data_IF_449402955823
#
_entry.id   IF_449402955823
#
_cell.length_a   1.000
_cell.length_b   1.000
_cell.length_c   1.000
_cell.angle_alpha   90.00
_cell.angle_beta   90.00
_cell.angle_gamma   90.00
#
_symmetry.space_group_name_H-M   'P 1'
#
loop_
_entity.id
_entity.type
_entity.pdbx_description
1 polymer ?
#
# COMPACT_ATOMS: atom_id res chain seq x y z
N UNK A 1 -8.53 53.87 -40.87
CA UNK A 1 -8.41 53.89 -39.41
C UNK A 1 -10.11 52.99 -39.02
N UNK A 2 -9.60 52.09 -38.84
CA UNK A 2 -8.43 51.00 -38.26
C UNK A 2 -8.22 49.62 -38.44
N UNK A 3 -7.49 48.78 -39.24
CA UNK A 3 -7.60 47.22 -39.25
C UNK A 3 -7.47 46.95 -38.20
N UNK A 4 -8.08 45.79 -37.41
CA UNK A 4 -8.02 44.68 -36.23
C UNK A 4 -7.63 43.53 -36.90
N UNK A 5 -6.55 43.15 -37.31
CA UNK A 5 -6.12 41.76 -37.46
C UNK A 5 -6.68 40.90 -36.00
N UNK A 6 -7.41 39.81 -36.27
CA UNK A 6 -7.94 39.42 -35.25
C UNK A 6 -6.73 37.88 -34.97
N UNK A 7 -5.85 38.17 -34.23
CA UNK A 7 -4.92 37.52 -33.24
C UNK A 7 -5.31 36.05 -33.09
N UNK A 8 -5.07 35.23 -33.87
CA UNK A 8 -5.44 33.89 -33.66
C UNK A 8 -3.99 33.53 -32.17
N UNK A 9 -4.82 33.37 -31.68
CA UNK A 9 -4.42 32.71 -30.04
C UNK A 9 -4.40 31.05 -30.38
N UNK A 10 -3.36 30.89 -31.07
CA UNK A 10 -3.09 28.87 -31.05
C UNK A 10 -2.89 28.94 -29.46
N UNK A 11 -4.10 28.67 -28.25
CA UNK A 11 -4.44 27.68 -27.20
C UNK A 11 -3.33 26.61 -27.64
N UNK A 12 -2.29 26.49 -27.12
CA UNK A 12 -1.39 25.37 -26.92
C UNK A 12 -2.03 24.51 -26.02
N UNK A 13 -1.76 23.20 -26.46
CA UNK A 13 -2.73 22.25 -25.93
C UNK A 13 -2.15 21.85 -24.79
N UNK A 14 -2.16 22.17 -23.28
CA UNK A 14 -1.50 21.36 -22.15
C UNK A 14 -0.52 20.41 -22.48
N UNK A 15 0.37 20.36 -22.86
CA UNK A 15 1.67 19.64 -22.80
C UNK A 15 1.38 18.78 -21.55
N UNK A 16 0.88 17.49 -21.62
CA UNK A 16 0.59 16.31 -21.14
C UNK A 16 1.66 15.87 -20.53
N UNK A 17 2.69 15.74 -19.44
CA UNK A 17 3.51 15.40 -18.96
C UNK A 17 3.56 13.73 -19.40
N UNK A 18 4.83 13.51 -20.11
CA UNK A 18 5.00 11.48 -20.02
C UNK A 18 4.59 11.11 -19.05
N UNK A 19 4.04 9.79 -19.26
CA UNK A 19 4.20 8.88 -18.11
C UNK A 19 4.92 7.90 -18.31
N UNK A 20 5.70 7.47 -17.07
CA UNK A 20 6.86 6.72 -17.37
C UNK A 20 5.84 4.98 -16.35
N UNK A 21 6.74 4.10 -16.66
CA UNK A 21 5.93 2.42 -16.28
C UNK A 21 7.33 1.95 -15.53
N UNK A 22 6.93 2.15 -14.09
CA UNK A 22 7.90 1.15 -12.90
C UNK A 22 7.07 -0.37 -13.12
N UNK A 23 8.41 -1.15 -12.54
CA UNK A 23 7.76 -2.35 -12.16
C UNK A 23 8.49 -3.40 -10.86
N UNK A 24 7.72 -4.12 -10.51
CA UNK A 24 8.33 -4.49 -9.03
C UNK A 24 7.45 -6.27 -8.80
N UNK A 25 8.11 -7.01 -9.26
CA UNK A 25 6.87 -8.54 -9.16
C UNK A 25 5.95 -8.28 -9.61
N UNK A 26 5.21 -8.28 -8.42
CA UNK A 26 3.40 -8.28 -9.00
C UNK A 26 3.04 -6.64 -9.28
N UNK A 27 3.57 -5.66 -8.98
CA UNK A 27 2.58 -4.62 -9.25
C UNK A 27 3.28 -3.77 -10.29
N UNK A 28 2.89 -2.76 -11.12
CA UNK A 28 3.48 -1.99 -11.88
C UNK A 28 2.92 -0.42 -11.20
N UNK A 29 3.61 0.06 -11.43
CA UNK A 29 3.27 1.84 -10.98
C UNK A 29 3.47 2.65 -12.64
N UNK A 30 2.29 3.04 -12.94
CA UNK A 30 2.09 4.32 -13.64
C UNK A 30 2.10 5.57 -13.53
N UNK A 31 3.04 6.45 -13.55
CA UNK A 31 3.16 7.27 -12.89
C UNK A 31 3.65 8.76 -14.05
N UNK A 32 3.00 9.89 -13.92
CA UNK A 32 3.05 10.76 -14.35
C UNK A 32 4.00 11.82 -13.42
N UNK A 33 4.91 12.54 -13.99
CA UNK A 33 5.44 13.21 -13.10
C UNK A 33 5.58 15.06 -13.96
N UNK A 34 5.58 16.30 -13.06
CA UNK A 34 5.84 17.35 -13.42
C UNK A 34 7.15 17.94 -13.92
N UNK A 35 7.61 18.60 -14.64
CA UNK A 35 8.55 19.42 -15.11
C UNK A 35 9.58 19.53 -14.12
N UNK A 36 9.06 19.92 -12.47
CA UNK A 36 10.46 19.69 -11.66
C UNK A 36 10.61 18.54 -10.74
N UNK A 37 9.69 17.27 -11.49
CA UNK A 37 9.86 16.00 -10.95
C UNK A 37 8.92 15.30 -9.68
N UNK A 38 8.11 16.66 -9.82
CA UNK A 38 7.16 16.12 -8.60
C UNK A 38 6.09 14.57 -9.45
N UNK A 39 5.97 13.78 -8.93
CA UNK A 39 4.98 12.91 -8.89
C UNK A 39 3.34 13.81 -9.47
N UNK A 40 2.63 14.03 -10.42
CA UNK A 40 1.28 14.71 -10.01
C UNK A 40 0.10 13.39 -10.14
N UNK A 41 0.28 12.47 -11.03
CA UNK A 41 -0.49 11.13 -11.33
C UNK A 41 0.32 9.77 -10.61
N UNK A 42 -0.57 8.71 -10.02
CA UNK A 42 0.23 7.99 -9.77
C UNK A 42 -0.86 6.55 -9.73
N UNK A 43 -0.95 5.27 -10.56
CA UNK A 43 -1.98 4.67 -10.24
C UNK A 43 -1.00 2.83 -10.79
N UNK A 44 -1.31 2.15 -9.53
CA UNK A 44 -1.01 0.99 -9.52
C UNK A 44 -1.40 -0.09 -10.22
N UNK A 45 -0.85 -1.25 -11.26
CA UNK A 45 -1.81 -1.98 -11.77
C UNK A 45 -1.06 -3.29 -10.95
N UNK A 46 -1.92 -4.45 -10.85
CA UNK A 46 -1.74 -5.61 -10.06
C UNK A 46 -1.63 -6.78 -11.22
N UNK A 47 -0.65 -7.02 -11.34
CA UNK A 47 -0.61 -8.86 -12.26
C UNK A 47 0.19 -10.03 -11.13
N UNK A 48 -0.64 -10.72 -10.48
CA UNK A 48 -0.80 -11.84 -9.93
C UNK A 48 0.28 -13.07 -10.06
N UNK A 49 -0.16 -13.96 -11.28
CA UNK A 49 0.27 -14.64 -11.90
C UNK A 49 1.27 -14.62 -13.59
N UNK A 50 2.62 -15.15 -13.34
CA UNK A 50 3.38 -15.29 -14.47
C UNK A 50 2.63 -15.10 -16.19
N UNK A 51 1.79 -14.91 -16.03
CA UNK A 51 1.41 -15.15 -17.47
C UNK A 51 0.52 -13.72 -17.65
N UNK A 52 -0.21 -13.28 -16.60
CA UNK A 52 -0.60 -11.99 -16.57
C UNK A 52 0.59 -10.98 -16.31
N UNK A 53 1.65 -11.11 -15.31
CA UNK A 53 3.32 -10.09 -15.65
C UNK A 53 3.07 -10.17 -17.53
N UNK A 54 3.31 -11.08 -17.44
CA UNK A 54 3.85 -11.18 -19.03
C UNK A 54 3.16 -10.68 -19.99
N UNK A 55 1.84 -10.66 -19.81
CA UNK A 55 1.01 -10.06 -21.09
C UNK A 55 0.69 -8.27 -20.73
N UNK A 56 0.95 -8.11 -19.30
CA UNK A 56 1.15 -6.94 -19.12
C UNK A 56 2.62 -5.76 -19.22
N UNK A 57 3.27 -6.61 -19.30
CA UNK A 57 4.70 -6.02 -19.83
C UNK A 57 4.56 -6.07 -21.33
N UNK A 58 4.08 -6.92 -21.75
CA UNK A 58 3.48 -6.70 -23.57
C UNK A 58 2.70 -6.23 -23.92
N UNK A 59 1.79 -5.34 -23.20
CA UNK A 59 0.59 -4.89 -23.71
C UNK A 59 1.80 -3.10 -22.87
N UNK A 60 2.26 -2.78 -22.07
CA UNK A 60 2.45 -1.79 -21.84
C UNK A 60 4.05 -1.52 -22.69
N UNK A 61 4.39 -2.71 -23.35
CA UNK A 61 5.53 -2.15 -24.26
C UNK A 61 5.49 -2.07 -26.07
N UNK A 62 4.00 -2.39 -26.09
CA UNK A 62 3.34 -2.22 -27.52
C UNK A 62 3.26 -0.83 -27.55
N UNK A 63 2.80 -0.17 -26.29
CA UNK A 63 1.91 1.71 -26.31
C UNK A 63 3.55 2.08 -25.92
N UNK A 64 4.39 1.63 -25.96
CA UNK A 64 5.92 1.96 -26.52
C UNK A 64 6.34 2.99 -24.99
N UNK A 65 5.83 2.73 -23.77
CA UNK A 65 6.28 2.74 -22.52
C UNK A 65 8.06 1.92 -22.32
N UNK A 66 8.71 2.80 -21.80
CA UNK A 66 10.11 1.97 -21.20
C UNK A 66 9.29 1.84 -20.15
N UNK A 67 9.64 0.55 -19.54
CA UNK A 67 9.24 -0.35 -18.36
C UNK A 67 10.73 -0.65 -17.34
N UNK A 68 11.24 0.17 -16.00
CA UNK A 68 11.53 -0.15 -15.69
C UNK A 68 11.68 -0.48 -14.05
N UNK A 69 12.60 -1.81 -14.08
CA UNK A 69 12.30 -2.62 -12.93
C UNK A 69 13.15 -1.91 -11.79
N UNK A 70 12.32 -1.66 -10.58
CA UNK A 70 12.91 -1.38 -9.27
C UNK A 70 13.09 -2.29 -8.42
N UNK A 71 14.11 -2.09 -7.66
CA UNK A 71 13.87 -3.37 -6.16
C UNK A 71 12.59 -3.42 -5.22
N UNK A 72 12.57 -3.64 -4.37
CA UNK A 72 11.58 -3.57 -3.40
C UNK A 72 11.43 -2.69 -3.22
N UNK A 73 12.30 -2.32 -2.08
CA UNK A 73 12.24 -0.94 -1.38
C UNK A 73 12.00 0.32 -2.41
N UNK A 74 12.93 0.40 -3.62
CA UNK A 74 12.10 1.73 -3.99
C UNK A 74 10.89 1.74 -4.97
N UNK A 75 10.04 0.28 -5.04
CA UNK A 75 8.87 -0.08 -4.95
C UNK A 75 7.80 1.21 -4.23
N UNK A 76 8.02 0.21 -2.66
CA UNK A 76 7.59 0.53 -1.58
C UNK A 76 7.39 1.97 -1.52
N UNK A 77 9.09 2.40 -1.41
CA UNK A 77 8.85 4.44 -1.78
C UNK A 77 8.19 4.58 -2.54
N UNK A 78 8.06 4.47 -3.90
CA UNK A 78 7.22 4.90 -4.91
C UNK A 78 5.43 4.78 -4.34
N UNK A 79 5.25 3.96 -3.93
CA UNK A 79 3.79 3.40 -3.50
C UNK A 79 3.73 4.55 -2.34
N UNK A 80 4.35 4.53 -1.46
CA UNK A 80 4.34 5.57 -0.51
C UNK A 80 3.63 6.70 -1.21
N UNK A 81 4.70 7.78 -1.76
CA UNK A 81 4.56 8.82 -2.79
C UNK A 81 3.30 8.81 -3.62
N UNK A 82 3.25 7.79 -4.29
CA UNK A 82 1.36 7.45 -4.83
C UNK A 82 0.11 7.70 -3.56
N UNK A 83 0.45 7.24 -2.44
CA UNK A 83 -0.33 7.25 -1.65
C UNK A 83 -0.87 8.82 -0.88
N UNK A 84 0.55 9.42 -0.69
CA UNK A 84 0.40 10.88 -0.41
C UNK A 84 -0.33 12.03 -1.26
N UNK A 85 -0.09 11.38 -2.53
CA UNK A 85 -0.77 12.79 -3.77
C UNK A 85 -2.48 12.21 -3.87
N UNK A 86 -2.27 10.95 -3.84
CA UNK A 86 -4.19 10.32 -3.48
C UNK A 86 -4.55 11.46 -2.35
N UNK A 87 -4.01 11.12 -0.95
CA UNK A 87 -4.88 12.13 0.17
C UNK A 87 -4.49 13.54 -0.34
N UNK A 88 -4.42 14.17 -1.25
CA UNK A 88 -4.14 15.60 -1.19
C UNK A 88 -5.49 15.68 -2.35
N UNK A 89 -5.77 14.76 -3.09
CA UNK A 89 -6.96 14.54 -3.76
C UNK A 89 -8.43 14.66 -3.34
N UNK A 90 -8.63 13.69 -2.42
CA UNK A 90 -9.65 13.60 -1.52
C UNK A 90 -9.62 14.72 -0.36
N UNK A 91 -11.01 15.53 -1.22
CA UNK A 91 -11.74 16.49 -0.33
C UNK A 91 -11.29 16.65 0.70
N UNK A 92 -10.85 17.96 1.80
CA UNK A 92 -10.96 18.29 2.67
C UNK A 92 -12.34 18.89 3.46
N UNK A 93 -13.58 18.36 3.09
CA UNK A 93 -14.40 18.53 3.86
C UNK A 93 -15.19 18.40 4.92
N UNK A 94 -14.10 18.36 5.86
CA UNK A 94 -14.27 18.25 7.61
C UNK A 94 -13.46 18.45 8.21
N UNK A 95 -13.63 19.84 8.75
CA UNK A 95 -12.65 20.92 9.55
C UNK A 95 -12.46 19.91 10.80
N UNK A 96 -10.78 19.45 10.73
CA UNK A 96 -10.43 19.22 12.02
C UNK A 96 -10.39 20.18 13.21
N UNK A 97 -10.86 20.08 14.11
CA UNK A 97 -10.81 21.63 15.06
C UNK A 97 -9.16 21.14 15.29
N UNK A 98 -8.42 22.21 15.11
CA UNK A 98 -7.59 22.48 15.56
C UNK A 98 -6.53 21.29 16.83
N UNK A 99 -6.01 20.28 16.00
CA UNK A 99 -5.45 19.94 16.98
C UNK A 99 -4.47 19.83 15.87
N UNK A 100 -3.37 20.47 17.44
CA UNK A 100 -1.70 21.09 16.93
C UNK A 100 -0.88 19.53 16.47
N UNK A 101 -0.48 19.90 15.21
CA UNK A 101 0.34 19.85 14.88
C UNK A 101 2.03 20.10 15.35
N UNK A 102 1.83 20.09 16.09
CA UNK A 102 3.38 19.98 16.68
C UNK A 102 4.15 18.49 17.28
N UNK A 103 4.89 18.92 16.21
CA UNK A 103 6.66 18.50 16.24
C UNK A 103 6.99 17.11 16.25
N UNK A 104 6.85 16.28 15.80
CA UNK A 104 7.39 14.97 16.07
C UNK A 104 8.88 14.71 15.03
N UNK A 105 9.69 15.73 15.65
CA UNK A 105 10.85 15.55 14.48
C UNK A 105 11.53 13.60 14.34
N UNK A 106 11.88 13.29 13.86
CA UNK A 106 12.25 12.05 13.37
C UNK A 106 13.56 11.97 13.85
N UNK A 107 13.74 11.40 15.64
CA UNK A 107 14.64 11.44 16.38
C UNK A 107 14.73 9.69 16.08
N UNK A 108 16.30 9.26 15.82
CA UNK A 108 17.23 8.40 15.92
C UNK A 108 16.70 7.71 17.71
N UNK A 109 16.15 6.60 17.60
CA UNK A 109 15.71 5.91 18.62
C UNK A 109 16.80 4.63 18.79
N UNK A 110 17.59 4.59 18.61
CA UNK A 110 18.16 3.38 19.70
C UNK A 110 17.67 3.31 21.16
N UNK A 111 17.59 2.06 21.41
CA UNK A 111 16.93 2.00 22.89
C UNK A 111 15.34 1.38 22.86
N UNK A 112 15.05 0.62 22.79
CA UNK A 112 14.18 -0.39 23.87
C UNK A 112 13.14 0.04 24.54
N UNK A 113 12.44 1.28 24.24
CA UNK A 113 11.18 1.56 24.65
C UNK A 113 10.18 0.87 23.90
N UNK A 114 9.59 0.06 24.94
CA UNK A 114 8.04 -0.73 24.49
C UNK A 114 7.22 -0.03 24.00
N UNK A 115 6.65 0.44 22.56
CA UNK A 115 5.49 1.10 22.10
C UNK A 115 4.32 0.77 23.00
N UNK A 116 3.95 1.53 23.50
CA UNK A 116 2.48 1.94 24.28
C UNK A 116 1.42 0.91 23.58
N UNK A 117 0.96 0.17 24.66
CA UNK A 117 -0.02 -0.89 24.12
C UNK A 117 -1.11 0.16 23.77
N UNK A 118 -1.75 -0.19 22.22
CA UNK A 118 -3.12 0.84 22.17
C UNK A 118 -3.93 0.47 23.00
N UNK A 119 -4.31 1.07 23.68
CA UNK A 119 -6.11 1.05 24.71
C UNK A 119 -6.82 0.08 24.26
N UNK A 120 -7.63 -1.21 24.35
CA UNK A 120 -8.73 -1.78 23.46
C UNK A 120 -9.93 -0.26 23.36
N UNK A 121 -10.04 -0.07 21.89
CA UNK A 121 -11.34 0.57 22.19
C UNK A 121 -12.28 0.08 22.60
N UNK A 122 -12.46 0.30 24.29
CA UNK A 122 -14.00 0.23 24.42
C UNK A 122 -14.65 1.04 23.88
N UNK A 123 -15.37 0.23 22.80
CA UNK A 123 -16.64 1.07 22.31
C UNK A 123 -17.38 1.31 23.47
N UNK A 124 -17.65 2.57 23.48
CA UNK A 124 -18.38 3.34 24.25
C UNK A 124 -19.89 3.68 23.84
N UNK A 125 -20.24 3.44 22.17
CA UNK A 125 -21.46 4.00 22.29
C UNK A 125 -21.81 2.99 21.36
N UNK A 126 -23.24 3.29 20.93
CA UNK A 126 -24.04 2.27 20.34
C UNK A 126 -23.66 1.62 19.05
N UNK A 127 -23.38 2.71 18.62
CA UNK A 127 -22.67 2.75 17.06
C UNK A 127 -21.30 2.15 17.03
N UNK A 128 -20.16 2.48 17.79
CA UNK A 128 -19.26 1.89 17.66
C UNK A 128 -19.62 0.63 17.87
N UNK A 129 -20.04 0.27 18.88
CA UNK A 129 -20.64 -1.78 19.00
C UNK A 129 -21.14 -1.87 17.46
N UNK A 130 -21.83 -1.34 16.50
CA UNK A 130 -22.30 -1.72 15.76
C UNK A 130 -21.05 -2.13 14.86
N UNK A 131 -20.64 -0.86 14.57
CA UNK A 131 -19.19 -0.91 13.45
C UNK A 131 -18.14 -1.93 13.64
N UNK A 132 -17.91 -2.30 14.85
CA UNK A 132 -17.17 -2.92 15.32
C UNK A 132 -17.71 -4.95 15.13
N UNK A 133 -18.86 -4.87 14.93
CA UNK A 133 -19.57 -6.21 15.01
C UNK A 133 -19.70 -6.73 13.62
N UNK A 134 -19.79 -5.45 12.43
CA UNK A 134 -19.84 -5.07 11.22
C UNK A 134 -18.80 -5.62 10.56
N UNK A 135 -17.44 -5.01 10.97
CA UNK A 135 -15.99 -4.90 10.26
C UNK A 135 -15.50 -6.56 10.70
N UNK A 136 -16.13 -7.04 11.94
CA UNK A 136 -15.38 -8.47 12.46
C UNK A 136 -16.35 -9.11 11.36
N UNK A 137 -17.67 -9.55 11.12
CA UNK A 137 -18.24 -9.84 10.14
C UNK A 137 -17.81 -9.64 8.91
N UNK A 138 -17.27 -8.85 8.48
CA UNK A 138 -16.93 -8.75 6.87
C UNK A 138 -15.34 -9.66 7.03
N UNK A 139 -14.67 -9.56 7.48
CA UNK A 139 -13.20 -10.07 7.91
C UNK A 139 -13.18 -11.20 8.18
N UNK A 140 -14.34 -12.13 9.00
CA UNK A 140 -14.70 -13.46 9.29
C UNK A 140 -15.37 -13.82 7.82
N UNK A 141 -15.92 -13.65 7.02
CA UNK A 141 -16.48 -14.09 6.08
C UNK A 141 -15.97 -13.17 4.73
N UNK A 142 -15.00 -12.92 4.85
CA UNK A 142 -14.07 -11.90 3.80
C UNK A 142 -14.75 -11.36 2.64
N UNK A 143 -15.87 -10.52 3.17
CA UNK A 143 -16.87 -9.42 2.46
C UNK A 143 -15.89 -8.17 2.83
N UNK A 144 -15.77 -7.26 2.05
CA UNK A 144 -15.36 -5.54 1.53
C UNK A 144 -16.18 -5.08 3.12
N UNK A 145 -15.58 -4.58 3.84
CA UNK A 145 -15.88 -4.02 5.00
C UNK A 145 -17.12 -2.21 4.37
N UNK A 146 -18.33 -2.43 4.96
CA UNK A 146 -19.21 -0.98 4.24
C UNK A 146 -18.53 0.05 4.36
N UNK A 147 -18.63 1.02 3.60
CA UNK A 147 -17.99 2.34 3.61
C UNK A 147 -16.55 2.69 2.49
N UNK A 148 -15.97 1.34 2.55
CA UNK A 148 -14.79 0.90 1.30
C UNK A 148 -15.18 -0.25 0.20
N UNK A 149 -13.99 -0.05 -0.65
CA UNK A 149 -13.84 -0.82 -1.88
C UNK A 149 -12.56 -1.47 -1.75
N UNK A 150 -11.98 -1.47 -0.73
CA UNK A 150 -10.75 -2.39 -0.81
C UNK A 150 -10.29 -3.21 0.35
N UNK A 151 -11.12 -2.90 1.74
CA UNK A 151 -10.63 -3.41 2.82
C UNK A 151 -11.54 -4.67 3.14
N UNK A 152 -10.91 -5.83 2.28
CA UNK A 152 -11.68 -7.35 2.43
C UNK A 152 -10.88 -7.93 2.27
N UNK A 153 -11.54 -9.12 1.62
CA UNK A 153 -11.10 -10.89 1.15
C UNK A 153 -10.90 -10.51 -0.49
N UNK A 154 -9.79 -9.72 -0.96
CA UNK A 154 -10.59 -8.77 -2.29
C UNK A 154 -11.08 -7.45 -2.56
N UNK A 155 -11.35 -6.77 -3.42
CA UNK A 155 -11.86 -5.66 -3.50
C UNK A 155 -12.95 -5.73 -5.02
N UNK A 156 -13.96 -4.56 -4.53
CA UNK A 156 -15.28 -4.20 -5.44
C UNK A 156 -14.86 -3.26 -6.01
N UNK A 157 -13.69 -2.80 -6.58
CA UNK A 157 -13.50 -1.35 -7.02
C UNK A 157 -13.34 -1.47 -8.61
N UNK A 158 -13.62 -0.40 -9.53
CA UNK A 158 -14.05 -1.03 -10.96
C UNK A 158 -12.71 -0.49 -11.01
N UNK A 159 -11.75 0.53 -10.15
CA UNK A 159 -10.33 1.01 -11.01
C UNK A 159 -9.64 1.64 -9.50
N UNK A 160 -8.25 1.66 -10.06
CA UNK A 160 -7.17 2.54 -8.56
C UNK A 160 -8.25 3.42 -8.00
N UNK A 161 -8.40 4.23 -8.80
CA UNK A 161 -8.91 5.24 -7.82
C UNK A 161 -10.06 5.62 -7.05
N UNK A 162 -11.29 4.37 -7.53
CA UNK A 162 -12.44 3.68 -6.81
C UNK A 162 -12.20 3.89 -5.44
N UNK A 163 -12.73 4.46 -4.82
CA UNK A 163 -12.81 4.29 -3.36
C UNK A 163 -13.99 5.00 -2.78
N UNK A 164 -14.20 4.49 -1.57
CA UNK A 164 -15.62 4.02 -0.49
C UNK A 164 -15.51 6.13 0.05
N UNK A 165 -16.53 5.52 0.58
CA UNK A 165 -17.00 6.55 1.63
C UNK A 165 -15.98 7.24 2.64
N UNK A 166 -15.56 5.57 3.31
CA UNK A 166 -13.94 5.90 4.02
C UNK A 166 -12.85 5.97 3.50
N UNK A 167 -12.89 7.20 2.69
CA UNK A 167 -11.73 6.96 1.27
C UNK A 167 -10.05 6.74 2.00
N UNK A 168 -10.08 7.77 2.84
CA UNK A 168 -8.69 7.20 3.91
C UNK A 168 -8.32 6.14 4.15
N UNK A 169 -9.30 5.24 4.83
CA UNK A 169 -9.52 3.96 5.34
C UNK A 169 -8.96 3.10 3.69
N UNK A 170 -10.02 3.28 3.11
CA UNK A 170 -10.24 2.48 1.73
C UNK A 170 -8.55 2.74 0.95
N UNK A 171 -8.09 3.61 0.84
CA UNK A 171 -6.64 3.58 0.14
C UNK A 171 -5.74 2.87 1.06
N UNK A 172 -5.55 3.09 2.48
CA UNK A 172 -4.51 2.57 3.23
C UNK A 172 -5.10 0.42 2.82
N UNK A 173 -5.80 -0.16 2.84
CA UNK A 173 -6.30 -0.99 2.37
C UNK A 173 -6.22 -1.43 0.76
N UNK A 174 -6.17 -0.36 -0.30
CA UNK A 174 -5.96 -0.62 -1.38
C UNK A 174 -4.37 -0.64 -1.79
N UNK A 175 -3.64 0.12 -0.46
CA UNK A 175 -2.04 0.13 -0.99
C UNK A 175 -1.61 -1.09 -0.61
N UNK A 176 -2.22 -1.79 0.29
CA UNK A 176 -1.77 -3.04 0.71
C UNK A 176 -2.13 -4.16 0.01
N UNK A 177 -3.48 -3.99 -0.28
CA UNK A 177 -3.82 -4.87 -1.68
C UNK A 177 -2.61 -4.86 -3.16
N UNK A 178 -2.36 -3.93 -3.34
CA UNK A 178 -1.23 -3.81 -4.13
C UNK A 178 0.36 -4.17 -3.92
N UNK A 179 0.46 -4.87 -2.77
CA UNK A 179 1.51 -4.96 -2.00
C UNK A 179 2.05 -6.02 -3.34
N UNK A 180 3.81 -5.22 -3.82
CA UNK A 180 4.34 -6.03 -5.07
C UNK A 180 5.15 -7.72 -4.74
N UNK A 181 4.86 -8.41 -3.49
CA UNK A 181 5.08 -9.58 -2.91
C UNK A 181 3.69 -10.17 -2.22
N UNK A 182 2.55 -10.97 -2.75
CA UNK A 182 1.98 -11.44 -2.04
C UNK A 182 1.80 -13.11 -2.40
N UNK A 183 0.99 -13.62 -1.64
CA UNK A 183 0.30 -15.17 -2.33
C UNK A 183 -1.03 -15.02 -1.83
N UNK A 184 -1.69 -15.15 -2.79
CA UNK A 184 -3.43 -15.16 -2.33
C UNK A 184 -3.79 -16.83 -1.83
N UNK A 185 -5.06 -16.11 -1.35
CA UNK A 185 -5.72 -17.16 -0.58
C UNK A 185 -5.39 -18.47 -1.57
N UNK A 186 -5.33 -19.67 -1.02
CA UNK A 186 -5.46 -20.96 -1.49
C UNK A 186 -4.41 -20.99 -2.75
N UNK A 187 -3.48 -19.88 -3.43
CA UNK A 187 -2.72 -19.84 -4.44
C UNK A 187 -1.22 -20.48 -3.94
N UNK A 188 -0.46 -21.19 -5.55
CA UNK A 188 1.12 -21.03 -5.04
C UNK A 188 2.13 -19.98 -5.28
N UNK A 189 3.08 -19.71 -5.47
CA UNK A 189 3.73 -18.76 -5.87
C UNK A 189 5.39 -18.58 -4.80
N UNK A 190 6.53 -18.51 -5.40
CA UNK A 190 7.96 -18.69 -4.88
C UNK A 190 8.02 -19.92 -4.51
N UNK A 191 7.50 -20.80 -4.52
CA UNK A 191 7.78 -22.49 -4.03
C UNK A 191 6.58 -22.72 -2.67
N UNK A 192 5.88 -21.50 -2.19
CA UNK A 192 5.01 -21.77 -1.19
C UNK A 192 3.17 -21.83 -1.51
N UNK A 193 2.96 -22.53 -1.16
CA UNK A 193 1.63 -22.93 -1.04
C UNK A 193 1.08 -22.14 0.10
N UNK A 194 -0.23 -20.70 -0.01
CA UNK A 194 -0.62 -20.25 0.91
C UNK A 194 -1.89 -21.11 1.01
N UNK A 195 -2.25 -22.02 2.11
CA UNK A 195 -3.27 -22.66 2.59
C UNK A 195 -4.68 -22.10 3.17
N UNK A 196 -4.04 -20.54 3.58
CA UNK A 196 -5.14 -19.78 4.64
C UNK A 196 -6.27 -19.63 3.32
N UNK A 197 -7.79 -18.81 4.09
CA UNK A 197 -8.56 -18.01 3.28
C UNK A 197 -8.45 -16.93 2.93
N UNK A 198 -7.05 -16.25 3.01
CA UNK A 198 -6.46 -14.67 3.19
C UNK A 198 -5.38 -15.11 2.45
N UNK A 199 -4.74 -13.75 2.00
CA UNK A 199 -3.65 -13.34 1.43
C UNK A 199 -2.46 -13.46 2.41
N UNK A 200 -1.34 -13.69 2.03
CA UNK A 200 -0.25 -13.27 2.34
C UNK A 200 0.93 -12.18 2.29
N UNK A 201 0.88 -11.39 2.71
CA UNK A 201 1.90 -10.35 1.96
C UNK A 201 3.13 -9.96 2.65
N UNK A 202 3.66 -9.31 1.90
CA UNK A 202 5.44 -9.00 2.32
C UNK A 202 5.36 -8.20 4.06
N UNK A 203 6.01 -8.50 5.06
CA UNK A 203 6.34 -7.61 6.21
C UNK A 203 6.24 -6.44 5.91
N UNK A 204 6.97 -5.52 5.13
CA UNK A 204 6.90 -4.45 5.17
C UNK A 204 5.51 -4.26 4.73
N UNK A 205 4.70 -4.46 3.79
CA UNK A 205 3.64 -3.75 3.13
C UNK A 205 2.26 -3.90 4.43
N UNK A 206 2.39 -5.30 5.21
CA UNK A 206 1.92 -5.50 6.47
C UNK A 206 1.89 -3.88 7.41
N UNK A 207 3.51 -3.69 7.50
CA UNK A 207 3.97 -2.54 8.32
C UNK A 207 3.18 -1.27 8.49
N UNK A 208 3.78 -0.85 6.55
CA UNK A 208 2.98 0.37 5.80
C UNK A 208 1.68 0.35 6.32
N UNK A 209 0.56 -0.43 5.86
CA UNK A 209 -0.52 -1.04 6.41
C UNK A 209 -0.55 -0.41 7.59
N UNK A 210 -0.34 -1.32 9.05
CA UNK A 210 -0.46 -0.93 9.83
C UNK A 210 -0.05 0.68 10.37
N UNK A 211 0.60 1.33 9.80
CA UNK A 211 1.12 2.91 9.90
C UNK A 211 0.00 3.61 9.41
N UNK A 212 -0.19 3.40 8.16
CA UNK A 212 -1.47 3.53 7.66
C UNK A 212 -2.67 4.25 8.23
N UNK A 213 -3.22 3.11 8.69
CA UNK A 213 -4.34 2.90 9.74
C UNK A 213 -4.42 3.57 10.47
N UNK A 214 -3.42 3.90 11.03
CA UNK A 214 -2.87 4.57 12.47
C UNK A 214 -3.09 6.72 12.12
N UNK A 215 -2.42 6.83 11.17
CA UNK A 215 -2.56 7.91 10.41
C UNK A 215 -4.13 8.43 10.02
N UNK A 216 -4.76 7.42 9.88
CA UNK A 216 -6.63 8.18 9.63
C UNK A 216 -7.20 8.09 10.75
N UNK A 217 -7.11 8.11 11.73
CA UNK A 217 -7.47 8.51 12.76
C UNK A 217 -9.28 8.38 12.86
N UNK A 218 -9.64 7.18 12.69
CA UNK A 218 -11.13 7.02 12.50
C UNK A 218 -11.18 5.66 13.47
N UNK A 219 -12.46 5.68 14.04
CA UNK A 219 -12.61 4.15 14.59
C UNK A 219 -12.90 3.33 13.90
N UNK A 220 -13.12 2.99 12.95
CA UNK A 220 -13.25 1.69 11.58
C UNK A 220 -11.25 1.66 11.59
N UNK A 221 -10.48 2.44 11.03
CA UNK A 221 -9.59 2.04 10.80
C UNK A 221 -8.99 1.63 12.33
N UNK A 222 -8.94 2.26 13.63
CA UNK A 222 -8.44 1.74 14.63
C UNK A 222 -8.94 0.25 14.88
N UNK A 223 -9.84 -0.07 15.03
CA UNK A 223 -10.68 -1.54 14.81
C UNK A 223 -10.17 -2.53 13.76
N UNK A 224 -10.02 -2.08 12.77
CA UNK A 224 -8.73 -2.49 11.80
C UNK A 224 -7.47 -3.10 12.00
N UNK A 225 -6.82 -1.85 12.52
CA UNK A 225 -5.72 -2.34 13.05
C UNK A 225 -5.69 -3.25 13.90
N UNK A 226 -6.31 -3.39 15.02
CA UNK A 226 -6.39 -3.88 15.70
C UNK A 226 -6.74 -5.17 15.54
N UNK A 227 -7.92 -5.50 14.61
CA UNK A 227 -7.94 -6.89 14.12
C UNK A 227 -7.07 -7.57 13.42
N UNK A 228 -6.04 -6.86 12.85
CA UNK A 228 -5.46 -7.48 11.87
C UNK A 228 -3.91 -7.68 12.66
N UNK A 229 -3.69 -6.83 13.90
CA UNK A 229 -2.43 -7.09 14.90
C UNK A 229 -2.35 -7.97 15.90
N UNK A 230 -3.88 -7.53 16.36
CA UNK A 230 -4.27 -8.64 17.92
C UNK A 230 -4.78 -9.21 17.48
N UNK A 231 -5.79 -9.54 16.94
CA UNK A 231 -7.03 -10.97 16.73
C UNK A 231 -6.53 -11.71 15.74
N UNK A 232 -6.78 -11.16 14.96
CA UNK A 232 -6.36 -12.60 13.47
C UNK A 232 -4.66 -12.92 13.65
N UNK A 233 -3.79 -12.02 13.84
CA UNK A 233 -2.17 -11.99 13.80
C UNK A 233 -1.93 -12.59 12.84
N UNK A 234 -2.25 -11.90 11.11
CA UNK A 234 -2.01 -12.65 9.96
C UNK A 234 -0.74 -12.34 9.79
N UNK A 235 0.23 -13.82 9.54
CA UNK A 235 1.46 -13.98 8.88
C UNK A 235 1.76 -13.42 7.89
N UNK A 236 2.55 -13.21 8.10
CA UNK A 236 3.20 -12.10 6.44
C UNK A 236 4.85 -12.82 6.40
N UNK A 237 5.12 -12.66 4.70
CA UNK A 237 6.62 -13.26 4.42
C UNK A 237 7.46 -12.56 4.41
N UNK A 238 8.73 -12.42 4.46
CA UNK A 238 10.12 -12.09 4.36
C UNK A 238 11.03 -13.03 3.38
N UNK A 239 12.02 -12.02 3.09
CA UNK A 239 12.58 -13.00 1.89
C UNK A 239 14.12 -12.63 2.72
N UNK A 240 14.34 -13.58 3.05
CA UNK A 240 15.98 -13.83 3.62
C UNK A 240 16.92 -14.66 2.52
N UNK A 241 18.00 -13.59 2.54
CA UNK A 241 18.91 -14.18 2.04
C UNK A 241 19.25 -14.06 0.24
N UNK A 242 18.19 -13.02 -0.13
CA UNK A 242 18.31 -12.40 -1.35
C UNK A 242 19.05 -11.33 -1.46
N UNK A 243 20.57 -11.60 -2.14
CA UNK A 243 21.60 -10.61 -2.28
C UNK A 243 21.37 -9.83 -3.67
N UNK A 244 21.04 -8.52 -3.37
CA UNK A 244 20.54 -8.29 -5.08
C UNK A 244 21.82 -8.14 -6.25
N UNK A 245 22.73 -8.55 -5.72
CA UNK A 245 23.93 -8.35 -6.72
C UNK A 245 24.02 -9.78 -7.41
N UNK A 246 23.56 -10.61 -6.89
CA UNK A 246 23.59 -12.09 -7.54
C UNK A 246 22.73 -12.22 -8.95
N UNK A 247 22.39 -12.15 -9.94
CA UNK A 247 21.75 -12.09 -11.27
C UNK A 247 21.16 -13.96 -11.40
N UNK A 248 20.53 -14.42 -10.19
CA UNK A 248 19.80 -15.82 -10.28
C UNK A 248 19.15 -15.59 -9.43
N UNK A 249 17.64 -15.82 -10.08
CA UNK A 249 16.93 -15.53 -9.55
C UNK A 249 16.02 -16.85 -9.24
N UNK A 250 17.06 -18.09 -9.62
CA UNK A 250 16.71 -19.42 -8.65
C UNK A 250 16.70 -19.79 -7.46
N UNK A 251 17.21 -18.90 -7.01
CA UNK A 251 17.70 -19.76 -5.25
C UNK A 251 16.87 -18.64 -3.99
N UNK A 252 16.35 -17.92 -4.63
CA UNK A 252 15.15 -17.30 -3.70
C UNK A 252 13.64 -18.47 -3.51
N UNK A 253 14.49 -19.65 -2.46
CA UNK A 253 13.26 -20.14 -1.93
C UNK A 253 12.83 -19.73 -0.59
N UNK A 254 11.63 -19.23 -0.37
CA UNK A 254 11.22 -18.86 1.20
C UNK A 254 10.98 -20.45 1.64
N UNK A 255 10.60 -20.46 2.89
CA UNK A 255 10.89 -21.69 3.59
C UNK A 255 10.09 -21.15 4.86
N UNK A 256 9.72 -22.66 5.41
CA UNK A 256 8.11 -22.66 6.54
C UNK A 256 8.72 -21.22 7.53
N UNK A 257 10.44 -20.85 8.00
CA UNK A 257 10.62 -19.93 8.42
C UNK A 257 10.71 -18.44 8.18
N UNK A 258 10.16 -18.65 7.20
CA UNK A 258 10.14 -17.16 6.11
C UNK A 258 8.46 -16.49 7.15
N UNK A 259 7.30 -17.13 7.30
CA UNK A 259 6.53 -16.75 7.47
C UNK A 259 6.30 -16.21 8.82
N UNK A 260 6.17 -14.67 9.05
CA UNK A 260 6.55 -14.29 10.71
C UNK A 260 5.38 -13.91 10.81
N UNK A 261 4.63 -14.05 11.98
CA UNK A 261 3.88 -13.87 12.75
C UNK A 261 3.96 -12.07 13.57
N UNK A 262 3.24 -11.40 13.80
CA UNK A 262 3.58 -10.31 14.58
C UNK A 262 3.09 -10.90 16.21
N UNK A 263 3.62 -11.12 16.88
CA UNK A 263 4.47 -11.31 18.14
C UNK A 263 4.06 -9.99 19.22
N UNK A 264 3.36 -10.08 20.28
CA UNK A 264 2.99 -9.27 20.89
C UNK A 264 4.39 -8.50 21.96
N UNK A 265 5.50 -9.37 21.74
CA UNK A 265 7.06 -8.79 22.26
C UNK A 265 7.71 -8.29 21.29
N UNK A 266 7.49 -6.80 20.78
CA UNK A 266 8.09 -5.97 20.46
C UNK A 266 8.77 -6.42 19.06
N UNK A 267 8.46 -5.44 17.91
CA UNK A 267 9.30 -4.58 17.11
C UNK A 267 9.67 -5.38 16.00
N UNK A 268 9.43 -5.49 14.68
CA UNK A 268 10.31 -5.88 13.51
C UNK A 268 11.28 -4.57 13.39
N UNK A 269 11.78 -4.31 13.81
CA UNK A 269 12.98 -3.20 14.09
C UNK A 269 13.25 -3.26 12.48
N UNK A 270 12.64 -1.85 12.33
CA UNK A 270 13.59 -1.63 10.70
C UNK A 270 14.45 -0.41 10.77
N UNK A 271 15.39 -0.38 10.70
CA UNK A 271 16.56 -0.86 9.24
C UNK A 271 16.67 -2.29 10.35
N UNK A 272 16.63 -3.57 9.41
CA UNK A 272 17.19 -4.58 9.99
C UNK A 272 18.65 -4.17 10.79
N UNK A 273 19.55 -4.42 12.01
CA UNK A 273 20.95 -4.12 12.34
C UNK A 273 21.85 -4.23 11.21
N UNK A 274 22.26 -3.08 11.09
CA UNK A 274 23.33 -3.24 10.04
C UNK A 274 24.49 -4.71 10.61
N UNK A 275 24.32 -5.52 9.51
CA UNK A 275 25.90 -6.46 9.35
C UNK A 275 26.93 -5.69 9.84
N UNK A 276 27.10 -5.89 11.25
CA UNK A 276 28.80 -5.41 11.79
C UNK A 276 29.31 -5.58 10.60
N UNK A 277 30.49 -4.46 10.01
CA UNK A 277 31.44 -4.79 9.36
C UNK A 277 32.49 -5.66 9.77
N UNK A 278 32.69 -6.84 9.17
CA UNK A 278 33.83 -7.68 8.89
C UNK A 278 33.85 -8.59 7.91
#
# INVERSE_FOLDING_TARGET
MADYEGRETTKTRPEVSPEFVYWHEQTFAVVQEASNGTVILCRLIEAIRPHEITAERRRLADLKYLIVKLTFSQMMDLMNRCRILNEEFIQPEEKVDEVILEYYPILDIDSDELLPELPPPMAKGKEERRNARSLMYSLTRGNVIPGTKWCGSGDVAEQYFDLGEDAMLDSCCRDHDHCPVKIRAHEQQYGHMNRAFYAKSHCQCDYAFLRCLRSVGTTKAELMGMAFANVFRFPCLLHQGCNDHLQKVEECSMTQSDVYVYERRGVLTYPPPESDKL
#
